data_IF_174265991757
#
_entry.id   IF_174265991757
#
_cell.length_a   1.000
_cell.length_b   1.000
_cell.length_c   1.000
_cell.angle_alpha   90.00
_cell.angle_beta   90.00
_cell.angle_gamma   90.00
#
_symmetry.space_group_name_H-M   'P 1'
#
loop_
_entity.id
_entity.type
_entity.pdbx_description
1 polymer ?
#
# COMPACT_ATOMS: atom_id res chain seq x y z
N UNK A 1 29.66 -43.53 -3.18
CA UNK A 1 28.42 -43.11 -2.82
C UNK A 1 28.00 -41.74 -4.36
N UNK A 2 27.32 -42.23 -4.90
CA UNK A 2 26.87 -41.35 -5.89
C UNK A 2 26.14 -40.03 -5.55
N UNK A 3 26.54 -39.13 -5.80
CA UNK A 3 26.20 -37.94 -5.46
C UNK A 3 24.82 -37.47 -6.50
N UNK A 4 23.25 -37.87 -6.41
CA UNK A 4 22.61 -38.00 -7.84
C UNK A 4 22.92 -35.81 -8.41
N UNK A 5 23.32 -35.80 -9.14
CA UNK A 5 23.43 -34.55 -9.56
C UNK A 5 22.45 -34.18 -10.01
N UNK A 6 20.90 -34.66 -10.44
CA UNK A 6 19.54 -34.11 -10.72
C UNK A 6 19.39 -33.43 -9.90
N UNK A 7 19.52 -34.05 -8.43
CA UNK A 7 19.08 -33.62 -6.87
C UNK A 7 19.95 -32.14 -6.94
N UNK A 8 20.97 -32.44 -7.00
CA UNK A 8 21.85 -31.00 -6.54
C UNK A 8 21.37 -30.32 -7.81
N UNK A 9 21.08 -30.28 -9.12
CA UNK A 9 20.40 -29.59 -9.63
C UNK A 9 19.22 -28.66 -9.17
N UNK A 10 18.61 -29.61 -8.72
CA UNK A 10 17.24 -29.22 -8.42
C UNK A 10 17.39 -28.00 -7.12
N UNK A 11 18.34 -28.67 -5.83
CA UNK A 11 18.04 -28.09 -4.87
C UNK A 11 18.96 -26.86 -4.85
N UNK A 12 19.88 -26.17 -6.06
CA UNK A 12 20.43 -25.38 -6.45
C UNK A 12 19.55 -24.35 -7.45
N UNK A 13 18.65 -24.74 -8.41
CA UNK A 13 17.48 -24.38 -8.48
C UNK A 13 16.32 -23.54 -7.97
N UNK A 14 16.42 -24.42 -6.70
CA UNK A 14 15.63 -24.06 -5.68
C UNK A 14 16.13 -23.08 -4.52
N UNK A 15 17.52 -22.85 -4.07
CA UNK A 15 18.29 -22.05 -3.82
C UNK A 15 18.32 -20.84 -4.96
N UNK A 16 18.21 -20.95 -6.10
CA UNK A 16 18.46 -19.51 -6.50
C UNK A 16 16.93 -19.01 -7.41
N UNK A 17 16.32 -19.52 -7.06
CA UNK A 17 14.23 -19.10 -6.76
C UNK A 17 14.37 -18.83 -4.98
N UNK A 18 15.00 -18.67 -4.16
CA UNK A 18 14.83 -18.35 -3.23
C UNK A 18 15.94 -16.83 -3.43
N UNK A 19 16.89 -17.53 -3.98
CA UNK A 19 18.11 -16.00 -4.10
C UNK A 19 18.26 -15.08 -4.77
N UNK A 20 17.06 -14.77 -6.38
CA UNK A 20 16.24 -13.97 -6.60
C UNK A 20 16.01 -13.17 -5.87
N UNK A 21 16.66 -12.23 -5.82
CA UNK A 21 16.56 -11.48 -4.50
C UNK A 21 14.67 -10.78 -4.49
N UNK A 22 13.95 -11.22 -3.40
CA UNK A 22 12.84 -10.27 -3.42
C UNK A 22 12.87 -9.10 -2.95
N UNK A 23 13.84 -8.37 -3.88
CA UNK A 23 13.48 -6.78 -3.92
C UNK A 23 12.35 -6.37 -3.05
N UNK A 24 12.20 -5.90 -1.83
CA UNK A 24 11.21 -5.60 -1.24
C UNK A 24 11.23 -4.12 -1.02
N UNK A 25 10.47 -3.12 -2.37
CA UNK A 25 10.96 -1.82 -2.45
C UNK A 25 9.49 -1.50 -1.67
N UNK A 26 9.95 -0.44 -0.38
CA UNK A 26 9.06 0.73 0.33
C UNK A 26 8.92 1.83 -0.11
N UNK A 27 7.56 2.16 -0.32
CA UNK A 27 7.26 3.29 -0.75
C UNK A 27 6.12 3.85 -0.17
N UNK A 28 6.03 5.25 0.00
CA UNK A 28 5.28 6.48 0.52
C UNK A 28 4.18 7.03 -0.53
N UNK A 29 3.36 7.13 -0.03
CA UNK A 29 2.23 8.15 -0.83
C UNK A 29 1.37 9.00 0.44
N UNK A 30 1.05 10.33 0.00
CA UNK A 30 -0.02 10.94 0.43
C UNK A 30 -1.08 11.06 -0.28
N UNK A 31 -2.53 10.76 0.27
CA UNK A 31 -3.44 10.87 0.14
C UNK A 31 -4.75 11.63 0.93
N UNK A 32 -5.74 12.46 0.17
CA UNK A 32 -6.01 13.46 0.57
C UNK A 32 -7.49 13.29 0.22
N UNK A 33 -8.47 12.81 1.42
CA UNK A 33 -9.29 12.26 1.39
C UNK A 33 -10.58 13.55 1.75
N UNK A 34 -11.40 12.98 1.50
CA UNK A 34 -13.03 13.93 1.45
C UNK A 34 -13.43 12.49 2.09
N UNK A 35 -14.03 12.63 3.96
CA UNK A 35 -15.05 11.93 4.59
C UNK A 35 -16.27 12.18 4.90
N UNK A 36 -17.33 11.76 4.43
CA UNK A 36 -18.77 11.94 4.82
C UNK A 36 -18.77 11.88 6.23
N UNK A 37 -19.74 12.27 6.66
CA UNK A 37 -19.25 12.52 8.35
C UNK A 37 -20.81 11.44 9.20
N UNK A 38 -21.50 11.51 8.15
CA UNK A 38 -22.95 10.75 8.56
C UNK A 38 -22.52 9.51 7.82
N UNK A 39 -21.82 9.13 6.87
CA UNK A 39 -21.54 7.60 6.36
C UNK A 39 -20.35 6.77 6.71
N UNK A 40 -19.22 7.81 6.93
CA UNK A 40 -18.14 7.15 7.23
C UNK A 40 -17.58 6.44 8.38
N UNK A 41 -17.31 5.46 8.66
CA UNK A 41 -16.65 5.25 9.92
C UNK A 41 -15.73 6.49 10.72
N UNK A 42 -15.49 5.96 12.04
CA UNK A 42 -14.11 6.80 12.54
C UNK A 42 -13.19 6.77 12.15
N UNK A 43 -12.38 7.51 12.90
CA UNK A 43 -10.99 7.71 11.90
C UNK A 43 -9.94 6.27 12.33
N UNK A 44 -10.19 5.58 13.40
CA UNK A 44 -9.61 4.25 13.59
C UNK A 44 -10.38 3.21 12.26
N UNK A 45 -11.02 3.34 12.30
CA UNK A 45 -11.77 2.24 11.02
C UNK A 45 -11.34 2.39 9.93
N UNK A 46 -11.26 3.51 9.35
CA UNK A 46 -10.50 4.02 8.46
C UNK A 46 -9.29 4.11 7.99
N UNK A 47 -8.27 4.05 9.02
CA UNK A 47 -7.06 3.73 9.10
C UNK A 47 -6.75 2.15 9.15
N UNK A 48 -7.54 1.26 9.59
CA UNK A 48 -8.26 -0.04 9.38
C UNK A 48 -8.44 -0.38 8.31
N UNK A 49 -9.15 0.14 7.84
CA UNK A 49 -9.74 -0.21 6.32
C UNK A 49 -8.32 -0.34 5.33
N UNK A 50 -7.95 1.11 5.61
CA UNK A 50 -7.08 1.48 4.30
C UNK A 50 -5.40 0.14 4.54
N UNK A 51 -5.33 0.00 6.11
CA UNK A 51 -4.17 -0.85 6.18
C UNK A 51 -4.80 -2.51 5.49
N UNK A 52 -5.80 -2.29 5.88
CA UNK A 52 -6.82 -4.12 5.11
C UNK A 52 -6.26 -4.33 3.16
N UNK A 53 -5.71 -2.87 2.66
CA UNK A 53 -5.49 -3.41 1.68
C UNK A 53 -3.88 -3.35 0.94
N UNK A 54 -4.10 -4.60 0.47
CA UNK A 54 -2.87 -5.85 0.09
C UNK A 54 -1.53 -4.86 -0.16
N UNK A 55 -0.82 -5.22 0.49
CA UNK A 55 0.94 -4.23 0.14
C UNK A 55 0.67 -3.21 1.21
N UNK A 56 -0.25 -2.48 1.89
CA UNK A 56 -0.44 -1.25 2.74
C UNK A 56 0.28 -1.94 4.30
N UNK A 57 1.49 -1.66 4.83
CA UNK A 57 2.31 -1.66 5.71
C UNK A 57 2.03 -0.91 7.18
N UNK A 58 1.85 0.65 6.65
CA UNK A 58 1.46 1.46 7.53
C UNK A 58 0.29 2.68 7.28
N UNK A 59 -0.38 3.21 7.98
CA UNK A 59 -0.99 4.39 7.99
C UNK A 59 -1.06 5.94 8.65
N UNK A 60 -0.79 6.70 8.09
CA UNK A 60 -0.62 7.65 9.74
C UNK A 60 -2.12 9.23 9.21
N UNK A 61 -2.27 9.38 10.11
CA UNK A 61 -3.35 10.36 9.87
C UNK A 61 -2.84 11.76 9.82
N UNK A 62 -2.60 12.92 9.03
CA UNK A 62 -1.83 14.06 9.46
C UNK A 62 -2.77 14.85 9.69
N UNK A 63 -2.81 14.81 11.30
CA UNK A 63 -3.99 15.80 12.23
C UNK A 63 -4.19 17.26 11.88
N UNK A 64 -2.66 17.72 11.36
CA UNK A 64 -2.44 19.05 11.34
C UNK A 64 -3.11 19.70 10.14
N UNK A 65 -2.93 18.77 9.04
CA UNK A 65 -3.46 18.84 7.43
C UNK A 65 -5.15 18.93 7.16
N UNK A 66 -5.70 18.69 8.73
CA UNK A 66 -7.28 18.14 8.32
C UNK A 66 -8.49 19.42 8.37
N UNK A 67 -8.94 19.01 7.31
CA UNK A 67 -9.90 20.36 7.61
C UNK A 67 -11.51 19.97 7.82
N UNK A 68 -12.13 20.48 9.25
CA UNK A 68 -13.63 20.40 9.03
C UNK A 68 -14.30 20.93 8.53
N UNK A 69 -15.45 20.34 7.56
CA UNK A 69 -16.64 20.86 7.52
C UNK A 69 -18.05 20.34 8.09
N UNK A 70 -19.20 20.96 7.74
CA UNK A 70 -19.83 20.98 8.33
C UNK A 70 -20.29 19.10 8.49
N UNK A 71 -20.79 19.13 6.57
CA UNK A 71 -20.86 17.80 6.16
C UNK A 71 -19.66 16.41 5.92
N UNK A 72 -18.79 17.57 5.85
CA UNK A 72 -17.59 16.64 5.13
C UNK A 72 -16.71 17.12 5.64
N UNK A 73 -15.56 15.94 6.28
CA UNK A 73 -14.44 16.49 6.53
C UNK A 73 -13.52 16.48 5.17
N UNK A 74 -11.87 17.07 5.11
CA UNK A 74 -11.03 16.60 4.59
C UNK A 74 -10.02 16.50 5.36
N UNK A 75 -9.24 15.14 4.92
CA UNK A 75 -8.61 14.49 5.93
C UNK A 75 -7.30 13.81 4.99
N UNK A 76 -5.61 14.28 5.38
CA UNK A 76 -4.83 13.52 4.55
C UNK A 76 -4.43 12.52 5.42
N UNK A 77 -3.88 11.58 5.00
CA UNK A 77 -3.31 10.39 5.31
C UNK A 77 -1.93 10.20 4.49
N UNK A 78 -0.87 9.52 5.33
CA UNK A 78 0.55 8.96 4.56
C UNK A 78 0.41 7.80 4.55
N UNK A 79 0.65 6.83 3.42
CA UNK A 79 0.53 5.63 2.94
C UNK A 79 2.01 5.06 2.73
N UNK A 80 2.37 4.36 3.98
CA UNK A 80 3.76 3.45 3.27
C UNK A 80 2.97 1.84 3.09
N UNK A 81 3.69 1.20 1.76
CA UNK A 81 3.21 -0.12 1.34
C UNK A 81 4.84 -0.64 0.80
N UNK A 82 4.26 -2.03 0.72
CA UNK A 82 5.51 -2.75 0.29
C UNK A 82 5.51 -3.43 -1.08
N UNK A 83 6.20 -3.43 -1.79
CA UNK A 83 6.25 -3.73 -3.02
C UNK A 83 7.15 -4.65 -3.17
N UNK A 84 6.99 -6.55 -3.69
CA UNK A 84 7.75 -7.58 -4.12
C UNK A 84 8.08 -7.30 -5.36
N UNK A 85 9.27 -7.66 -5.88
CA UNK A 85 9.88 -7.72 -6.77
C UNK A 85 10.35 -6.88 -7.85
N UNK A 86 10.97 -6.66 -8.60
CA UNK A 86 12.09 -5.71 -10.03
C UNK A 86 10.72 -5.15 -10.77
N UNK A 87 9.57 -5.58 -10.82
CA UNK A 87 8.70 -5.51 -12.13
C UNK A 87 7.52 -4.55 -11.24
N UNK A 88 7.44 -4.46 -9.63
CA UNK A 88 6.52 -4.04 -8.92
C UNK A 88 6.64 -2.37 -9.32
N UNK A 89 6.00 -1.93 -10.09
CA UNK A 89 5.72 -0.56 -10.32
C UNK A 89 4.50 0.04 -9.12
N UNK A 90 5.30 1.56 -8.45
CA UNK A 90 4.50 1.97 -7.54
C UNK A 90 3.07 2.88 -7.89
N UNK A 91 3.15 3.17 -9.13
CA UNK A 91 2.23 3.72 -10.01
C UNK A 91 1.38 2.95 -10.32
N UNK A 92 1.74 2.03 -10.77
CA UNK A 92 1.03 0.32 -11.03
C UNK A 92 0.19 0.15 -10.08
N UNK A 93 0.26 -0.26 -8.84
CA UNK A 93 0.25 -0.52 -7.43
C UNK A 93 -0.79 0.84 -7.05
N UNK A 94 -0.76 1.76 -7.27
CA UNK A 94 -1.62 3.12 -6.84
C UNK A 94 -2.85 2.71 -7.59
N UNK A 95 -2.87 2.38 -8.86
CA UNK A 95 -4.11 2.93 -9.54
C UNK A 95 -4.71 0.96 -9.60
N UNK A 96 -3.91 0.14 -9.29
CA UNK A 96 -5.10 -0.75 -9.72
C UNK A 96 -5.23 -1.33 -8.31
N UNK A 97 -4.45 -1.07 -7.01
CA UNK A 97 -4.62 -2.09 -5.95
C UNK A 97 -5.39 -0.59 -5.21
N UNK A 98 -4.53 0.17 -4.92
CA UNK A 98 -5.01 1.43 -3.64
C UNK A 98 -5.64 2.14 -3.82
N UNK A 99 -5.84 2.59 -4.91
CA UNK A 99 -7.27 4.02 -5.42
C UNK A 99 -8.50 3.05 -5.52
N UNK A 100 -8.62 1.65 -5.80
CA UNK A 100 -9.95 0.80 -5.64
C UNK A 100 -10.12 0.54 -4.18
N UNK A 101 -8.78 -0.10 -3.55
CA UNK A 101 -8.94 0.03 -1.95
C UNK A 101 -9.46 0.92 -1.10
N UNK A 102 -9.42 2.05 -1.61
CA UNK A 102 -9.76 3.28 -0.85
C UNK A 102 -11.15 3.71 -1.23
N UNK A 103 -11.67 3.95 -2.68
CA UNK A 103 -12.78 3.91 -2.76
C UNK A 103 -13.80 2.69 -2.46
N UNK A 104 -13.13 1.91 -1.71
CA UNK A 104 -14.49 0.83 -1.63
C UNK A 104 -14.96 0.93 0.11
N UNK A 105 -14.07 1.68 0.77
CA UNK A 105 -13.93 2.31 1.85
C UNK A 105 -15.55 3.43 1.91
N UNK A 106 -16.24 2.72 2.97
CA UNK A 106 -17.76 3.43 3.07
C UNK A 106 -17.53 4.59 3.71
N UNK A 107 -18.20 5.56 2.51
CA UNK A 107 -18.27 7.17 3.04
C UNK A 107 -17.15 7.76 2.66
N UNK A 108 -16.46 7.73 1.92
CA UNK A 108 -15.01 7.82 1.87
C UNK A 108 -14.90 8.37 0.11
N UNK A 109 -13.94 9.44 -0.02
CA UNK A 109 -14.26 10.11 -1.74
C UNK A 109 -12.34 10.23 -1.87
N UNK A 110 -11.51 9.86 -2.45
CA UNK A 110 -10.34 10.50 -2.84
C UNK A 110 -10.42 11.64 -3.27
N UNK A 111 -10.10 12.83 -3.17
CA UNK A 111 -9.52 14.11 -3.76
C UNK A 111 -8.66 14.28 -4.56
N UNK A 112 -7.29 13.64 -3.93
CA UNK A 112 -5.88 13.89 -4.35
C UNK A 112 -4.97 13.00 -4.16
N UNK A 113 -4.18 12.60 -4.70
CA UNK A 113 -3.36 11.36 -4.73
C UNK A 113 -1.80 12.11 -5.11
N UNK A 114 -1.04 12.01 -4.49
CA UNK A 114 0.45 11.90 -5.13
C UNK A 114 0.88 11.11 -6.31
N UNK A 115 1.19 11.45 -7.33
CA UNK A 115 1.57 10.59 -8.92
C UNK A 115 2.82 10.11 -8.27
N UNK A 116 3.52 10.89 -7.37
CA UNK A 116 5.05 10.36 -7.26
C UNK A 116 5.65 9.73 -5.89
N UNK A 117 5.18 8.62 -6.12
CA UNK A 117 5.68 8.12 -4.56
C UNK A 117 6.88 7.93 -3.75
N UNK A 118 7.41 8.42 -2.83
CA UNK A 118 8.73 8.59 -2.51
C UNK A 118 9.02 7.11 -2.13
N UNK A 119 10.19 6.52 -2.62
CA UNK A 119 10.96 5.68 -2.19
C UNK A 119 11.59 5.24 -0.59
N UNK A 120 12.06 4.60 0.07
CA UNK A 120 12.25 5.09 1.53
C UNK A 120 13.18 3.72 1.55
N UNK A 121 12.93 2.42 0.82
CA UNK A 121 14.42 1.42 0.64
C UNK A 121 14.39 0.59 -0.41
#
# INVERSE_FOLDING_TARGET
>A
MNINLDMLVEMVQKQMLLSEDNIQNIYKTKVQLKRNKNKAGDTTQILNEIRGINGVTTVIHLSDMERKGDIFDFVVYEIKYELVGSDSSPVSYIKSILVPGIRNIQGVEIKDIDPRPEKLS
#
